data_IF_084905099100
#
_entry.id   IF_084905099100
#
_cell.length_a   1.000
_cell.length_b   1.000
_cell.length_c   1.000
_cell.angle_alpha   90.00
_cell.angle_beta   90.00
_cell.angle_gamma   90.00
#
_symmetry.space_group_name_H-M   'P 1'
#
loop_
_entity.id
_entity.type
_entity.pdbx_description
1 polymer ?
#
# COMPACT_ATOMS: atom_id res chain seq x y z
N UNK A 1 -3.69 4.72 8.31
CA UNK A 1 -3.63 5.45 7.29
C UNK A 1 -2.00 5.65 6.90
N UNK A 2 -1.32 5.12 8.13
CA UNK A 2 0.38 5.21 7.59
C UNK A 2 0.84 5.03 6.48
N UNK A 3 0.63 3.58 6.23
CA UNK A 3 0.57 2.48 5.44
C UNK A 3 0.05 3.49 4.06
N UNK A 4 -0.92 3.90 3.71
CA UNK A 4 -1.66 4.58 2.84
C UNK A 4 -0.69 5.57 2.31
N UNK A 5 -0.53 6.17 2.64
CA UNK A 5 0.73 7.47 2.88
C UNK A 5 2.33 7.18 2.36
N UNK A 6 2.78 5.93 2.92
CA UNK A 6 3.65 4.97 2.80
C UNK A 6 3.42 4.67 1.11
N UNK A 7 2.85 3.99 1.00
CA UNK A 7 2.28 3.05 -0.38
C UNK A 7 2.63 4.52 -1.52
N UNK A 8 1.23 5.22 -1.13
CA UNK A 8 1.37 6.55 -2.48
C UNK A 8 2.63 7.30 -2.58
N UNK A 9 3.09 7.34 -1.66
CA UNK A 9 4.71 8.41 -2.17
C UNK A 9 5.43 7.58 -2.70
N UNK A 10 5.84 6.29 -1.82
CA UNK A 10 6.80 5.56 -2.73
C UNK A 10 6.27 4.96 -4.03
N UNK A 11 5.47 4.75 -4.44
CA UNK A 11 4.43 4.22 -5.42
C UNK A 11 4.81 5.55 -6.64
N UNK A 12 3.92 6.48 -6.26
CA UNK A 12 4.29 7.76 -6.79
C UNK A 12 5.61 7.99 -7.88
N UNK A 13 6.84 8.20 -6.70
CA UNK A 13 8.23 8.14 -6.90
C UNK A 13 8.49 7.22 -8.06
N UNK A 14 8.10 6.05 -7.53
CA UNK A 14 8.71 5.01 -8.20
C UNK A 14 8.23 5.07 -9.80
N UNK A 15 7.07 4.90 -10.09
CA UNK A 15 6.34 5.48 -11.18
C UNK A 15 6.36 6.32 -12.08
N UNK A 16 6.85 7.29 -11.22
CA UNK A 16 6.98 8.61 -12.35
C UNK A 16 8.65 8.97 -13.24
N UNK A 17 9.94 7.79 -11.94
CA UNK A 17 11.18 7.68 -12.44
C UNK A 17 11.07 6.57 -13.72
N UNK A 18 9.80 5.84 -13.45
CA UNK A 18 9.70 4.40 -14.70
C UNK A 18 9.37 5.39 -15.97
N UNK A 19 8.46 6.22 -15.63
CA UNK A 19 7.75 6.85 -17.02
C UNK A 19 8.36 7.78 -17.55
N UNK A 20 8.78 8.61 -16.84
CA UNK A 20 9.10 10.54 -17.11
C UNK A 20 10.71 10.58 -17.00
N UNK A 21 11.26 9.86 -16.41
CA UNK A 21 12.39 9.96 -16.36
C UNK A 21 13.35 8.97 -17.39
N UNK A 22 14.47 9.50 -18.78
CA UNK A 22 15.25 8.29 -19.30
C UNK A 22 16.34 7.92 -18.31
N UNK A 23 16.43 6.84 -18.03
CA UNK A 23 17.58 6.07 -17.37
C UNK A 23 17.52 4.68 -17.95
N UNK A 24 18.58 4.47 -17.81
CA UNK A 24 19.28 2.65 -18.38
C UNK A 24 19.01 2.11 -17.55
N UNK A 25 18.20 0.74 -18.04
CA UNK A 25 17.73 -0.27 -17.34
C UNK A 25 16.39 -0.33 -16.51
N UNK A 26 15.54 0.86 -16.97
CA UNK A 26 14.63 1.13 -15.90
C UNK A 26 13.28 0.27 -16.50
N UNK A 27 13.22 0.06 -18.08
CA UNK A 27 12.42 -1.83 -18.42
C UNK A 27 12.70 -3.01 -17.52
N UNK A 28 13.93 -3.00 -17.50
CA UNK A 28 14.18 -4.88 -16.80
C UNK A 28 13.97 -4.19 -15.49
N UNK A 29 14.34 -3.09 -14.71
CA UNK A 29 13.73 -3.44 -13.82
C UNK A 29 12.47 -3.36 -12.94
N UNK A 30 11.58 -2.33 -13.91
CA UNK A 30 10.35 -2.64 -13.78
C UNK A 30 9.49 -3.96 -14.43
N UNK A 31 10.28 -4.72 -14.87
CA UNK A 31 9.69 -6.24 -15.64
C UNK A 31 9.96 -7.26 -14.33
N UNK A 32 11.25 -6.81 -13.70
CA UNK A 32 11.47 -7.57 -12.39
C UNK A 32 10.50 -6.99 -11.21
N UNK A 33 9.82 -6.18 -11.12
CA UNK A 33 9.18 -5.30 -10.26
C UNK A 33 7.08 -6.36 -10.42
N UNK A 34 7.49 -6.32 -11.79
CA UNK A 34 6.00 -7.01 -11.92
C UNK A 34 5.92 -8.37 -12.09
N UNK A 35 7.40 -8.79 -11.84
CA UNK A 35 7.78 -10.75 -11.92
C UNK A 35 7.22 -10.72 -10.20
N UNK A 36 7.48 -9.81 -9.65
CA UNK A 36 7.21 -9.94 -7.99
C UNK A 36 5.60 -10.67 -7.26
N UNK A 37 4.73 -9.70 -8.63
CA UNK A 37 3.48 -9.92 -8.19
C UNK A 37 3.22 -11.68 -8.58
N UNK A 38 3.91 -12.31 -9.10
CA UNK A 38 3.74 -13.52 -9.41
C UNK A 38 3.89 -14.78 -8.35
N UNK A 39 5.03 -13.96 -7.28
CA UNK A 39 4.80 -14.62 -6.08
C UNK A 39 3.59 -14.91 -5.12
N UNK A 40 3.50 -15.73 -4.53
CA UNK A 40 2.58 -16.10 -3.69
C UNK A 40 2.80 -15.52 -2.18
N UNK A 41 2.36 -14.52 -1.72
CA UNK A 41 2.48 -13.95 -0.36
C UNK A 41 2.91 -15.35 0.20
N UNK A 42 2.31 -16.65 0.56
CA UNK A 42 2.46 -17.49 1.48
C UNK A 42 4.47 -18.14 1.39
N UNK A 43 4.70 -18.00 0.07
CA UNK A 43 5.79 -18.40 0.01
C UNK A 43 7.37 -17.18 0.80
N UNK A 44 6.85 -15.90 0.71
CA UNK A 44 7.61 -14.85 1.65
C UNK A 44 7.34 -15.28 2.75
N UNK A 45 5.94 -15.17 3.50
CA UNK A 45 5.46 -15.37 5.11
C UNK A 45 6.84 -15.71 5.67
N UNK A 46 7.54 -16.94 5.38
CA UNK A 46 8.18 -17.78 6.56
C UNK A 46 9.83 -16.87 6.22
N UNK A 47 10.45 -16.46 5.21
CA UNK A 47 11.38 -15.71 5.42
C UNK A 47 11.15 -14.17 5.73
N UNK A 48 10.18 -13.60 5.43
CA UNK A 48 9.81 -12.62 6.19
C UNK A 48 9.63 -11.97 7.88
N UNK A 49 8.86 -13.25 8.59
CA UNK A 49 8.94 -13.42 9.74
C UNK A 49 10.19 -13.40 10.37
N UNK A 50 11.17 -14.54 9.80
CA UNK A 50 12.31 -14.73 10.29
C UNK A 50 13.56 -13.22 10.07
N UNK A 51 12.81 -12.30 9.33
CA UNK A 51 13.84 -11.39 8.97
C UNK A 51 13.34 -10.48 10.25
N UNK A 52 12.07 -10.49 10.28
CA UNK A 52 11.53 -9.56 11.80
C UNK A 52 11.49 -9.94 12.68
N UNK A 53 11.83 -11.14 13.46
CA UNK A 53 12.19 -11.82 14.41
C UNK A 53 13.84 -11.16 14.72
N UNK A 54 14.72 -11.20 13.76
CA UNK A 54 16.10 -10.73 13.75
C UNK A 54 16.14 -9.26 13.87
N UNK A 55 15.05 -8.50 13.31
CA UNK A 55 15.00 -6.81 13.46
C UNK A 55 14.43 -6.71 15.23
N UNK A 56 14.24 -7.62 15.97
CA UNK A 56 13.19 -7.50 17.79
C UNK A 56 11.99 -6.78 16.82
N UNK A 57 11.43 -6.67 15.77
CA UNK A 57 9.92 -5.73 15.88
C UNK A 57 8.66 -7.13 15.55
N UNK A 58 8.89 -7.78 15.95
CA UNK A 58 7.65 -9.02 16.33
C UNK A 58 7.02 -8.20 17.82
N UNK A 59 5.42 -8.52 17.87
CA UNK A 59 4.66 -7.38 18.82
C UNK A 59 4.37 -6.00 18.68
N UNK A 60 4.91 -5.38 16.97
CA UNK A 60 5.00 -4.70 16.75
C UNK A 60 4.38 -4.15 15.17
N UNK A 61 3.96 -2.77 15.35
CA UNK A 61 3.13 -2.73 13.69
C UNK A 61 4.09 -2.44 13.24
N UNK A 62 5.92 -2.59 12.87
CA UNK A 62 6.77 -2.10 11.98
C UNK A 62 6.81 -2.86 10.63
N UNK A 63 6.34 -4.80 11.19
CA UNK A 63 6.09 -5.29 9.87
C UNK A 63 5.41 -5.21 8.77
N UNK A 64 4.35 -4.37 9.62
CA UNK A 64 2.54 -4.32 8.75
C UNK A 64 2.49 -3.06 8.02
N UNK A 65 3.21 -2.01 8.38
CA UNK A 65 3.70 -0.58 8.40
C UNK A 65 5.12 -0.06 6.97
N UNK A 66 6.02 -0.71 7.89
CA UNK A 66 7.57 -0.84 7.13
C UNK A 66 7.53 -1.08 5.43
N UNK A 67 6.80 -1.91 4.96
CA UNK A 67 7.05 -2.12 3.67
C UNK A 67 6.28 -1.67 2.71
N UNK A 68 5.02 -0.77 3.39
CA UNK A 68 4.17 -0.08 2.35
C UNK A 68 5.30 1.37 1.95
N UNK A 69 6.32 1.59 2.34
CA UNK A 69 7.26 2.66 2.09
C UNK A 69 8.26 2.24 0.91
N UNK A 70 8.30 1.13 0.43
CA UNK A 70 8.87 0.21 -0.15
C UNK A 70 8.10 0.14 -1.97
N UNK A 71 6.87 0.77 -2.13
CA UNK A 71 5.63 0.74 -2.82
C UNK A 71 5.34 -0.85 -3.18
N UNK A 72 4.25 -0.70 -3.87
CA UNK A 72 3.66 -2.04 -4.08
C UNK A 72 3.79 -2.63 -5.76
N UNK A 73 4.17 -3.27 -6.14
CA UNK A 73 4.26 -3.22 -7.92
C UNK A 73 2.88 -2.92 -8.58
N UNK A 74 1.79 -3.16 -7.97
CA UNK A 74 0.55 -3.05 -8.53
C UNK A 74 0.35 -1.59 -9.10
N UNK A 75 0.28 -0.87 -7.39
CA UNK A 75 0.55 0.12 -7.50
C UNK A 75 1.44 1.14 -8.39
N UNK A 76 2.62 0.82 -8.39
CA UNK A 76 3.55 1.01 -9.34
C UNK A 76 3.15 1.14 -10.73
N UNK A 77 2.77 -0.27 -11.25
CA UNK A 77 2.24 -0.59 -12.67
C UNK A 77 0.81 0.78 -12.54
N UNK A 78 -0.13 0.66 -11.94
CA UNK A 78 -1.34 0.98 -11.93
C UNK A 78 -0.70 2.41 -12.44
N UNK A 79 0.28 3.56 -11.65
CA UNK A 79 0.10 5.07 -11.91
C UNK A 79 1.18 4.72 -12.91
N UNK A 80 2.05 4.32 -13.23
CA UNK A 80 2.76 3.78 -14.38
C UNK A 80 1.99 4.00 -15.58
N UNK A 81 1.04 3.62 -15.81
CA UNK A 81 -0.09 3.74 -16.69
C UNK A 81 -0.83 4.85 -16.74
N UNK A 82 -0.89 5.39 -16.15
CA UNK A 82 -1.42 6.21 -15.72
C UNK A 82 -0.76 7.63 -16.27
N UNK A 83 0.55 7.91 -15.95
CA UNK A 83 1.61 8.43 -15.97
C UNK A 83 1.86 8.77 -17.59
N UNK A 84 1.64 7.78 -18.44
CA UNK A 84 2.03 7.44 -19.19
C UNK A 84 1.10 8.59 -20.24
N UNK A 85 -0.07 8.21 -19.81
CA UNK A 85 -1.01 9.35 -20.76
C UNK A 85 -1.27 10.55 -20.76
N UNK A 86 -0.16 11.37 -19.30
CA UNK A 86 -0.06 12.67 -19.11
C UNK A 86 1.05 13.29 -20.55
N UNK A 87 0.45 14.28 -21.42
CA UNK A 87 1.54 14.34 -22.38
C UNK A 87 2.53 15.41 -21.94
N UNK A 88 3.83 14.69 -22.10
CA UNK A 88 5.22 15.72 -22.28
C UNK A 88 5.54 17.24 -22.01
N UNK A 89 4.75 17.83 -22.73
CA UNK A 89 4.73 19.01 -22.84
C UNK A 89 4.57 19.78 -21.35
N UNK A 90 3.60 19.57 -20.98
CA UNK A 90 3.40 19.56 -19.06
C UNK A 90 4.82 19.63 -18.58
N UNK A 91 5.69 18.86 -18.61
CA UNK A 91 6.87 18.80 -17.69
C UNK A 91 7.73 19.26 -18.41
N UNK A 92 7.95 19.49 -20.00
CA UNK A 92 8.69 20.55 -20.46
C UNK A 92 8.77 21.42 -20.25
N UNK A 93 7.55 22.35 -20.72
CA UNK A 93 7.18 23.90 -20.02
C UNK A 93 7.47 23.94 -18.64
N UNK A 94 7.07 23.07 -17.68
CA UNK A 94 7.68 23.40 -16.06
C UNK A 94 9.60 23.07 -15.92
N UNK A 95 9.86 22.29 -16.87
CA UNK A 95 11.73 22.73 -16.83
C UNK A 95 12.24 23.58 -17.56
N UNK A 96 11.12 24.40 -18.10
CA UNK A 96 11.55 25.62 -18.82
C UNK A 96 11.65 27.13 -18.00
N UNK A 97 10.84 26.96 -17.30
CA UNK A 97 10.12 27.32 -15.89
C UNK A 97 11.12 27.52 -14.78
N UNK A 98 11.91 26.87 -14.82
CA UNK A 98 12.97 25.63 -13.65
C UNK A 98 12.77 24.58 -12.64
N UNK A 99 11.24 24.61 -12.57
CA UNK A 99 11.23 23.28 -11.98
C UNK A 99 12.25 22.10 -12.17
N UNK A 100 12.70 21.90 -10.94
CA UNK A 100 13.05 20.34 -10.53
C UNK A 100 11.99 19.31 -10.86
N UNK A 101 12.57 18.28 -10.72
CA UNK A 101 11.66 16.79 -10.98
C UNK A 101 10.97 16.29 -9.89
N UNK A 102 11.46 16.86 -8.67
CA UNK A 102 10.87 17.25 -7.22
C UNK A 102 9.14 17.99 -7.32
N UNK A 103 9.33 18.85 -7.98
CA UNK A 103 8.29 19.89 -7.87
C UNK A 103 7.43 19.58 -8.92
N UNK A 104 7.83 19.25 -10.19
CA UNK A 104 6.94 18.37 -11.43
C UNK A 104 6.37 17.54 -11.08
N UNK A 105 6.84 16.18 -10.04
CA UNK A 105 5.95 15.44 -9.78
C UNK A 105 4.73 16.02 -8.42
N UNK A 106 5.13 16.55 -7.33
CA UNK A 106 4.38 16.95 -6.55
C UNK A 106 3.33 18.14 -6.60
N UNK A 107 3.82 18.82 -7.62
CA UNK A 107 2.71 20.35 -8.00
C UNK A 107 2.23 19.84 -9.07
N UNK A 108 2.55 19.23 -10.41
CA UNK A 108 1.89 18.89 -11.43
C UNK A 108 1.64 17.49 -11.49
N UNK A 109 2.35 16.44 -11.47
CA UNK A 109 2.00 15.05 -11.64
C UNK A 109 0.53 14.08 -10.71
N UNK A 110 1.15 14.75 -9.62
CA UNK A 110 0.32 14.00 -8.47
C UNK A 110 -1.35 14.73 -8.50
N UNK A 111 -1.37 16.26 -8.60
CA UNK A 111 -2.28 17.02 -8.63
C UNK A 111 -3.00 16.16 -9.79
N UNK A 112 -2.64 15.91 -10.83
CA UNK A 112 -3.23 15.70 -11.93
C UNK A 112 -3.75 14.70 -12.06
N UNK A 113 -2.74 13.68 -11.19
CA UNK A 113 -3.48 12.30 -10.91
C UNK A 113 -4.12 11.87 -9.52
N UNK A 114 -5.11 12.89 -9.28
CA UNK A 114 -5.47 12.71 -8.16
C UNK A 114 -7.00 11.29 -8.03
N UNK A 115 -7.39 11.19 -9.21
CA UNK A 115 -8.54 10.00 -9.26
C UNK A 115 -7.79 8.81 -9.10
N UNK A 116 -6.77 8.37 -9.59
CA UNK A 116 -5.84 6.97 -9.53
C UNK A 116 -4.85 7.10 -8.04
N UNK A 117 -4.80 8.34 -8.04
CA UNK A 117 -4.00 8.24 -6.61
C UNK A 117 -5.21 7.63 -5.17
N UNK A 118 -6.48 8.16 -5.20
CA UNK A 118 -8.04 8.18 -4.73
C UNK A 118 -7.62 6.28 -4.76
N UNK A 119 -7.90 6.27 -5.73
CA UNK A 119 -8.17 4.61 -6.24
C UNK A 119 -7.16 3.34 -5.29
N UNK A 120 -5.96 4.16 -5.52
CA UNK A 120 -4.97 3.42 -4.97
C UNK A 120 -4.96 3.64 -3.43
N UNK A 121 -5.06 4.55 -2.97
CA UNK A 121 -5.85 4.96 -1.10
C UNK A 121 -6.71 4.03 -0.72
N UNK A 122 -7.97 4.34 -1.57
CA UNK A 122 -9.06 3.27 -1.44
C UNK A 122 -8.47 1.83 -0.81
N UNK A 123 -7.83 1.37 -2.78
CA UNK A 123 -7.43 -0.10 -2.48
C UNK A 123 -6.87 -0.59 -1.25
N UNK A 124 -5.24 0.53 -0.85
CA UNK A 124 -4.63 0.15 0.26
C UNK A 124 -5.10 0.63 1.42
N UNK A 125 -6.29 1.34 1.76
CA UNK A 125 -7.19 1.07 3.06
C UNK A 125 -8.00 -0.06 3.39
N UNK A 126 -8.77 -0.21 2.47
CA UNK A 126 -9.59 -1.49 2.31
C UNK A 126 -8.70 -2.83 2.51
N UNK A 127 -7.74 -2.83 2.01
CA UNK A 127 -6.75 -4.26 2.23
C UNK A 127 -6.27 -4.37 2.97
N UNK A 128 -5.71 -3.19 4.11
CA UNK A 128 -4.90 -2.99 5.31
C UNK A 128 -6.27 -3.35 6.48
N UNK A 129 -7.22 -3.00 6.12
CA UNK A 129 -8.03 -2.51 7.14
C UNK A 129 -8.57 -4.21 7.57
N UNK A 130 -9.02 -4.90 6.14
CA UNK A 130 -9.23 -6.21 6.25
C UNK A 130 -8.13 -7.25 6.26
N UNK A 131 -7.39 -6.83 6.27
CA UNK A 131 -5.70 -8.04 6.65
C UNK A 131 -5.68 -8.71 8.23
N UNK A 132 -5.81 -9.61 7.92
CA UNK A 132 -5.89 -10.56 8.92
C UNK A 132 -5.00 -11.39 9.36
N UNK A 133 -4.04 -11.61 8.67
CA UNK A 133 -2.70 -12.81 8.27
C UNK A 133 -1.46 -11.98 8.68
N UNK A 134 -1.27 -11.42 8.44
CA UNK A 134 0.10 -10.01 8.43
C UNK A 134 -0.34 -10.27 10.14
N UNK A 135 -1.19 -9.41 10.88
CA UNK A 135 -1.58 -9.10 11.79
C UNK A 135 -1.13 -10.27 12.74
N UNK A 136 -2.20 -11.62 12.74
CA UNK A 136 -2.32 -12.27 13.65
C UNK A 136 -0.73 -13.31 12.99
N UNK A 137 -0.01 -13.40 12.41
CA UNK A 137 1.73 -13.78 12.59
C UNK A 137 2.19 -12.43 13.35
N UNK A 138 2.31 -10.91 13.03
CA UNK A 138 3.55 -10.41 13.99
C UNK A 138 3.14 -10.40 15.17
N UNK A 139 1.71 -9.73 15.52
CA UNK A 139 1.17 -9.05 16.86
C UNK A 139 0.60 -9.80 17.76
N UNK A 140 0.57 -9.88 18.87
CA UNK A 140 0.03 -10.53 19.98
C UNK A 140 -1.12 -10.07 20.82
N UNK A 141 -1.79 -10.83 21.85
CA UNK A 141 -3.23 -10.30 22.43
C UNK A 141 -3.38 -8.85 22.56
N UNK A 142 -2.18 -7.88 22.64
CA UNK A 142 -2.32 -7.28 23.08
C UNK A 142 -2.29 -5.28 22.56
N UNK A 143 -1.57 -6.33 20.77
CA UNK A 143 -1.73 -5.36 20.15
C UNK A 143 -2.71 -5.71 18.55
N UNK A 144 -3.59 -6.67 19.48
CA UNK A 144 -4.65 -7.20 18.10
C UNK A 144 -5.17 -6.00 16.86
N UNK A 145 -5.59 -5.83 15.45
CA UNK A 145 -5.97 -5.40 15.31
C UNK A 145 -7.46 -5.79 15.05
N UNK A 146 -8.70 -4.76 14.78
CA UNK A 146 -9.84 -5.05 14.94
C UNK A 146 -10.21 -6.09 13.87
N UNK A 147 -9.36 -6.51 13.04
CA UNK A 147 -10.37 -7.77 12.12
C UNK A 147 -10.04 -9.12 13.19
N UNK A 148 -8.65 -9.19 13.96
CA UNK A 148 -8.64 -10.19 14.78
C UNK A 148 -9.25 -10.35 15.86
N UNK A 149 -9.71 -9.14 16.64
CA UNK A 149 -10.25 -9.24 17.56
C UNK A 149 -11.65 -9.69 17.40
N UNK A 150 -12.48 -9.11 16.14
CA UNK A 150 -13.23 -9.97 15.71
C UNK A 150 -13.58 -11.25 15.63
N UNK A 151 -12.61 -12.07 14.92
CA UNK A 151 -12.51 -13.37 14.57
C UNK A 151 -12.19 -13.84 16.06
N UNK A 152 -11.24 -13.30 16.79
CA UNK A 152 -11.75 -13.84 18.29
C UNK A 152 -12.98 -14.34 18.87
N UNK A 153 -13.57 -12.34 18.97
CA UNK A 153 -15.06 -12.26 18.80
C UNK A 153 -16.07 -13.12 18.88
N UNK A 154 -15.89 -14.04 17.29
CA UNK A 154 -16.77 -14.67 17.20
C UNK A 154 -16.89 -15.76 18.09
N UNK A 155 -15.14 -16.06 18.12
CA UNK A 155 -15.21 -17.60 18.63
C UNK A 155 -15.42 -17.75 19.59
N UNK A 156 -15.63 -16.93 21.00
CA UNK A 156 -15.72 -16.38 22.08
C UNK A 156 -17.56 -17.07 22.02
N UNK A 157 -17.89 -16.23 21.41
CA UNK A 157 -19.02 -15.82 20.89
C UNK A 157 -20.27 -16.22 19.81
N UNK A 158 -19.80 -17.64 19.45
CA UNK A 158 -20.26 -18.18 18.28
C UNK A 158 -21.67 -19.09 18.33
N UNK A 159 -22.33 -18.83 19.61
CA UNK A 159 -24.02 -18.74 19.79
C UNK A 159 -24.71 -17.15 20.06
N UNK A 160 -23.95 -16.25 19.61
CA UNK A 160 -25.15 -15.35 20.20
C UNK A 160 -25.11 -14.14 19.11
N UNK A 161 -25.46 -14.66 18.16
CA UNK A 161 -25.74 -14.23 16.63
C UNK A 161 -25.80 -12.40 16.43
N UNK A 162 -26.53 -12.13 17.76
CA UNK A 162 -27.23 -10.66 17.74
C UNK A 162 -25.58 -9.92 17.86
N UNK A 163 -24.59 -10.39 18.85
CA UNK A 163 -23.82 -9.74 19.24
C UNK A 163 -22.67 -9.51 18.10
N UNK A 164 -22.59 -10.33 17.46
CA UNK A 164 -21.15 -10.83 16.24
C UNK A 164 -21.88 -10.36 15.09
N UNK A 165 -23.43 -10.21 14.56
CA UNK A 165 -24.06 -8.88 14.19
C UNK A 165 -23.83 -7.29 13.98
N UNK A 166 -23.85 -7.06 15.41
CA UNK A 166 -23.47 -5.81 16.40
C UNK A 166 -21.93 -5.30 15.99
N UNK A 167 -20.99 -6.02 16.28
CA UNK A 167 -19.74 -6.25 16.05
C UNK A 167 -19.29 -5.75 14.58
N UNK A 168 -19.89 -6.71 13.98
CA UNK A 168 -19.81 -6.72 12.25
C UNK A 168 -20.01 -5.85 11.63
N UNK A 169 -21.16 -4.70 11.89
CA UNK A 169 -21.80 -3.44 11.69
C UNK A 169 -20.61 -2.46 12.21
N UNK A 170 -19.85 -2.48 13.08
CA UNK A 170 -19.19 -1.60 13.76
C UNK A 170 -18.02 -1.46 12.72
N UNK A 171 -17.37 -2.94 12.99
CA UNK A 171 -16.24 -3.14 11.73
C UNK A 171 -16.57 -2.68 10.34
N UNK A 172 -17.74 -2.89 9.48
CA UNK A 172 -17.83 -1.95 8.54
C UNK A 172 -17.70 -0.20 8.11
N UNK A 173 -18.47 0.15 9.18
CA UNK A 173 -18.50 1.95 9.29
C UNK A 173 -17.30 2.80 8.41
N UNK A 174 -16.08 2.11 9.28
CA UNK A 174 -15.03 2.95 8.61
C UNK A 174 -14.83 2.62 7.09
N UNK A 175 -15.54 1.46 6.40
CA UNK A 175 -15.10 1.32 5.06
C UNK A 175 -16.38 1.55 4.08
N UNK A 176 -17.63 2.54 4.77
CA UNK A 176 -18.55 2.72 4.45
C UNK A 176 -18.17 4.31 4.17
N UNK A 177 -17.76 4.60 5.11
CA UNK A 177 -17.44 6.41 5.10
C UNK A 177 -16.65 6.95 4.44
N UNK A 178 -15.61 5.58 3.91
CA UNK A 178 -14.09 6.21 3.27
C UNK A 178 -15.18 6.27 1.75
#
# INVERSE_FOLDING_TARGET
>A
VISVLGQVISSSLAAYSFTKIPWKGGKVLFMIALSTMMLPSQVTMIPLYATWVKFHAINTFWPLILPSFFGGAYNIFLLKQFYSTIPASYLDAARIDGAGEFTILSRIMMPLSKPILTTISLFTFIGGWNEFMGPLLYLESDHYTLAIGLQVFMQENASQWELLMAASTVFIIPLIVI
#
